data_IF_701973801826
#
_entry.id   IF_701973801826
#
_cell.length_a   1.000
_cell.length_b   1.000
_cell.length_c   1.000
_cell.angle_alpha   90.00
_cell.angle_beta   90.00
_cell.angle_gamma   90.00
#
_symmetry.space_group_name_H-M   'P 1'
#
loop_
_entity.id
_entity.type
_entity.pdbx_description
1 polymer ?
#
# COMPACT_ATOMS: atom_id res chain seq x y z
N UNK A 1 -2.00 -6.44 -1.60
CA UNK A 1 -1.81 -5.70 -0.15
C UNK A 1 -0.47 -4.43 -0.23
N UNK A 2 1.02 -5.08 -1.20
CA UNK A 2 1.76 -3.97 -1.13
C UNK A 2 1.49 -2.41 -1.60
N UNK A 3 0.52 -1.71 -1.44
CA UNK A 3 0.02 -0.12 -1.71
C UNK A 3 0.43 -0.12 -3.10
N UNK A 4 1.17 -0.70 -3.85
CA UNK A 4 1.60 -0.36 -5.18
C UNK A 4 1.65 0.52 -6.25
N UNK A 5 0.45 0.11 -6.35
CA UNK A 5 -0.95 1.15 -7.65
C UNK A 5 -1.03 2.71 -6.90
N UNK A 6 -1.14 3.14 -5.25
CA UNK A 6 -1.57 3.99 -5.01
C UNK A 6 -0.56 4.61 -4.86
N UNK A 7 0.99 3.97 -4.55
CA UNK A 7 2.46 4.53 -4.43
C UNK A 7 3.18 4.95 -5.77
N UNK A 8 2.53 4.37 -6.68
CA UNK A 8 2.54 4.86 -8.45
C UNK A 8 1.77 5.64 -8.91
N UNK A 9 0.58 6.24 -7.99
CA UNK A 9 0.30 7.35 -8.72
C UNK A 9 0.45 8.85 -8.11
N UNK A 10 1.26 8.28 -7.12
CA UNK A 10 1.77 10.06 -6.30
C UNK A 10 3.45 9.37 -7.36
N UNK A 11 3.86 9.10 -7.77
CA UNK A 11 5.26 9.07 -8.29
C UNK A 11 5.55 10.09 -9.32
N UNK A 12 4.12 10.77 -9.86
CA UNK A 12 5.02 11.86 -10.88
C UNK A 12 4.92 12.96 -9.87
N UNK A 13 4.12 12.79 -8.51
CA UNK A 13 4.06 14.04 -7.23
C UNK A 13 5.04 14.07 -6.93
N UNK A 14 5.90 13.25 -6.88
CA UNK A 14 7.02 12.75 -5.97
C UNK A 14 8.45 13.56 -6.90
N UNK A 15 8.31 12.68 -8.24
CA UNK A 15 9.20 13.10 -9.02
C UNK A 15 9.31 14.84 -9.24
N UNK A 16 7.80 15.52 -9.60
CA UNK A 16 8.06 16.82 -9.41
C UNK A 16 8.31 17.96 -8.53
N UNK A 17 8.41 17.22 -7.38
CA UNK A 17 8.37 17.72 -5.82
C UNK A 17 10.24 17.48 -5.76
N UNK A 18 11.01 16.45 -6.31
CA UNK A 18 12.21 16.32 -6.50
C UNK A 18 13.31 17.39 -7.48
N UNK A 19 12.46 17.99 -8.34
CA UNK A 19 13.21 18.82 -8.74
C UNK A 19 12.87 18.40 -11.00
N UNK A 20 11.96 17.97 -10.53
CA UNK A 20 11.71 17.88 -12.50
C UNK A 20 10.33 19.01 -12.63
N UNK A 21 10.86 20.07 -12.81
CA UNK A 21 9.83 21.26 -12.83
C UNK A 21 9.12 21.64 -14.15
N UNK A 22 9.26 20.59 -15.17
CA UNK A 22 9.20 20.58 -16.13
C UNK A 22 8.29 19.45 -16.26
N UNK A 23 6.91 19.23 -17.22
CA UNK A 23 6.16 18.18 -17.23
C UNK A 23 6.62 17.16 -17.59
N UNK A 24 7.42 17.48 -18.79
CA UNK A 24 8.12 16.77 -19.79
C UNK A 24 8.83 15.29 -18.65
N UNK A 25 9.47 16.16 -18.24
CA UNK A 25 10.95 15.62 -17.13
C UNK A 25 10.39 14.24 -15.87
N UNK A 26 9.41 14.92 -15.91
CA UNK A 26 8.36 13.96 -14.89
C UNK A 26 7.84 12.76 -15.53
N UNK A 27 7.20 13.07 -16.61
CA UNK A 27 6.53 12.02 -17.24
C UNK A 27 8.05 11.17 -17.86
N UNK A 28 8.91 11.58 -17.98
CA UNK A 28 9.98 11.03 -18.61
C UNK A 28 11.05 10.14 -17.51
N UNK A 29 10.91 10.50 -16.14
CA UNK A 29 11.02 9.92 -15.57
C UNK A 29 10.18 9.16 -14.49
N UNK A 30 8.66 9.09 -15.12
CA UNK A 30 7.50 8.16 -14.92
C UNK A 30 7.66 7.01 -16.11
N UNK A 31 8.13 6.98 -17.24
CA UNK A 31 8.59 6.10 -18.26
C UNK A 31 9.72 5.34 -17.54
N UNK A 32 10.72 6.03 -17.33
CA UNK A 32 11.87 5.09 -16.78
C UNK A 32 11.64 4.39 -15.68
N UNK A 33 10.63 4.76 -14.28
CA UNK A 33 10.13 4.10 -13.55
C UNK A 33 9.57 2.57 -14.53
N UNK A 34 8.91 2.53 -15.40
CA UNK A 34 8.34 1.59 -15.84
C UNK A 34 9.83 0.73 -16.45
N UNK A 35 10.71 1.31 -17.11
CA UNK A 35 11.96 0.46 -17.99
C UNK A 35 12.54 -0.13 -16.84
N UNK A 36 12.62 0.37 -15.38
CA UNK A 36 13.31 -0.24 -14.76
C UNK A 36 12.60 -1.52 -14.14
N UNK A 37 10.70 -1.25 -13.92
CA UNK A 37 10.44 -2.33 -13.31
C UNK A 37 10.64 -3.35 -15.06
N UNK A 38 10.67 -3.57 -15.63
CA UNK A 38 10.96 -4.41 -17.02
C UNK A 38 11.95 -5.21 -17.21
N UNK A 39 12.84 -4.26 -16.64
CA UNK A 39 14.67 -5.05 -16.53
C UNK A 39 14.43 -5.79 -15.58
N UNK A 40 13.95 -5.12 -14.32
CA UNK A 40 14.03 -6.85 -13.24
C UNK A 40 13.46 -7.61 -13.28
N UNK A 41 12.02 -7.12 -13.84
CA UNK A 41 10.92 -8.51 -14.06
C UNK A 41 11.81 -9.41 -14.48
N UNK A 42 12.93 -9.20 -16.01
CA UNK A 42 13.60 -9.67 -17.22
C UNK A 42 14.90 -10.62 -15.84
N UNK A 43 14.95 -10.24 -15.04
CA UNK A 43 16.31 -10.68 -14.18
C UNK A 43 15.52 -11.25 -13.12
N UNK A 44 14.23 -10.99 -12.99
CA UNK A 44 13.71 -12.12 -11.79
C UNK A 44 13.27 -13.48 -12.58
N UNK A 45 12.68 -13.28 -13.43
CA UNK A 45 12.29 -14.57 -14.41
C UNK A 45 13.70 -15.74 -14.71
N UNK A 46 14.89 -14.85 -15.12
CA UNK A 46 16.09 -15.20 -15.04
C UNK A 46 16.70 -16.28 -13.84
N UNK A 47 16.15 -15.27 -12.72
CA UNK A 47 17.46 -16.17 -11.77
C UNK A 47 16.33 -16.71 -10.35
N UNK A 48 14.58 -16.35 -10.61
CA UNK A 48 13.88 -17.58 -9.43
C UNK A 48 14.18 -19.06 -9.85
N UNK A 49 14.76 -19.85 -10.54
CA UNK A 49 14.98 -21.19 -10.66
C UNK A 49 16.34 -21.29 -9.93
N UNK A 50 17.56 -20.56 -10.26
CA UNK A 50 18.58 -20.56 -9.17
C UNK A 50 18.58 -20.47 -8.02
N UNK A 51 17.69 -19.61 -6.90
CA UNK A 51 17.62 -19.35 -5.91
C UNK A 51 16.27 -19.78 -5.18
N UNK A 52 15.08 -20.11 -5.92
CA UNK A 52 13.86 -20.45 -5.34
C UNK A 52 13.01 -19.51 -5.11
N UNK A 53 11.90 -19.80 -4.79
CA UNK A 53 10.71 -18.56 -5.09
C UNK A 53 10.61 -18.33 -3.64
N UNK A 54 10.90 -18.66 -2.47
CA UNK A 54 10.53 -18.40 -1.00
C UNK A 54 11.42 -17.59 -0.79
N UNK A 55 12.84 -17.14 -1.03
CA UNK A 55 13.77 -16.28 -1.36
C UNK A 55 13.59 -15.30 -1.80
N UNK A 56 13.44 -15.26 -2.71
CA UNK A 56 12.82 -14.40 -4.28
C UNK A 56 11.59 -13.55 -3.27
N UNK A 57 10.58 -13.93 -2.68
CA UNK A 57 9.53 -13.22 -2.16
C UNK A 57 10.05 -12.34 -0.76
N UNK A 58 10.87 -13.42 0.37
CA UNK A 58 11.46 -12.61 1.30
C UNK A 58 12.22 -11.15 1.38
N UNK A 59 13.48 -11.36 -0.10
CA UNK A 59 14.34 -10.74 -0.11
C UNK A 59 13.11 -9.35 -1.06
N UNK A 60 12.31 -9.42 -2.06
CA UNK A 60 11.19 -8.02 -2.17
C UNK A 60 10.30 -7.81 -1.03
N UNK A 61 10.29 -8.48 -0.63
CA UNK A 61 8.92 -7.92 0.66
C UNK A 61 9.97 -6.94 2.23
N UNK A 62 11.05 -7.03 2.48
CA UNK A 62 11.98 -7.03 3.06
C UNK A 62 12.49 -5.43 2.31
N UNK A 63 12.77 -5.51 0.94
CA UNK A 63 13.38 -4.36 0.60
C UNK A 63 12.38 -3.41 0.16
N UNK A 64 10.92 -3.49 -0.07
CA UNK A 64 9.78 -2.84 -0.16
C UNK A 64 9.38 -2.15 0.91
N UNK A 65 9.68 -3.16 2.29
CA UNK A 65 9.21 -2.37 3.05
C UNK A 65 10.48 -1.32 3.93
N UNK A 66 11.84 -1.89 3.42
CA UNK A 66 12.38 -0.56 4.23
C UNK A 66 12.65 0.94 2.86
N UNK A 67 12.32 0.60 1.84
CA UNK A 67 12.70 1.83 1.00
C UNK A 67 10.98 2.43 1.21
N UNK A 68 9.88 1.57 1.23
CA UNK A 68 8.93 2.33 2.26
C UNK A 68 9.47 3.36 3.82
N UNK A 69 9.94 2.69 4.59
CA UNK A 69 10.21 3.06 5.80
C UNK A 69 11.51 4.44 5.84
N UNK A 70 12.09 4.26 4.70
CA UNK A 70 12.78 5.48 4.53
C UNK A 70 11.92 6.73 3.89
N UNK A 71 11.05 6.59 2.66
CA UNK A 71 10.07 7.39 2.57
C UNK A 71 9.55 7.94 3.16
N UNK A 72 9.37 7.35 4.27
CA UNK A 72 7.92 7.79 5.96
C UNK A 72 9.08 8.11 6.82
N UNK A 73 10.21 8.50 6.63
CA UNK A 73 11.26 8.98 7.71
C UNK A 73 11.38 9.99 6.36
N UNK A 74 12.14 10.20 5.38
CA UNK A 74 12.40 11.34 4.72
C UNK A 74 10.96 12.35 4.56
N UNK A 75 9.81 11.95 4.58
CA UNK A 75 8.76 13.00 4.56
C UNK A 75 8.25 13.27 5.73
N UNK A 76 8.98 12.36 6.64
CA UNK A 76 8.28 12.83 8.70
C UNK A 76 9.34 14.03 8.60
N UNK A 77 10.44 14.06 8.40
CA UNK A 77 11.32 15.22 8.56
C UNK A 77 11.34 16.38 8.02
N UNK A 78 11.06 16.24 6.78
CA UNK A 78 10.72 17.24 5.73
C UNK A 78 8.84 17.80 6.20
N UNK A 79 8.35 17.41 7.14
CA UNK A 79 7.03 17.54 7.81
C UNK A 79 7.15 18.59 9.33
N UNK A 80 8.49 18.84 9.36
CA UNK A 80 8.69 20.03 10.36
C UNK A 80 8.26 21.35 9.94
N UNK A 81 7.87 21.64 8.96
CA UNK A 81 6.95 22.81 8.82
C UNK A 81 5.40 21.98 8.57
N UNK A 82 4.62 22.49 9.69
CA UNK A 82 3.45 22.15 9.67
C UNK A 82 3.00 22.06 7.80
N UNK A 83 1.98 21.57 7.90
CA UNK A 83 0.69 21.59 6.47
C UNK A 83 -0.25 22.07 7.17
N UNK A 84 -0.33 23.83 7.19
CA UNK A 84 -1.42 24.96 7.82
C UNK A 84 -2.45 23.91 6.55
N UNK A 85 -3.34 23.72 7.07
CA UNK A 85 -5.06 23.25 6.61
C UNK A 85 -4.88 24.15 5.00
N UNK A 86 -4.84 22.71 3.62
CA UNK A 86 -4.83 23.48 2.37
C UNK A 86 -6.01 24.63 1.73
N UNK A 87 -7.38 24.64 3.59
CA UNK A 87 -8.24 25.20 2.87
C UNK A 87 -7.56 27.15 3.68
N UNK A 88 -6.55 26.97 4.53
CA UNK A 88 -6.27 27.78 5.60
C UNK A 88 -5.58 29.49 4.49
N UNK A 89 -4.64 29.08 3.33
CA UNK A 89 -3.77 29.86 2.97
C UNK A 89 -4.35 29.96 1.20
N UNK A 90 -5.71 29.38 0.91
CA UNK A 90 -5.88 29.95 -0.47
C UNK A 90 -7.51 31.35 -0.33
N UNK A 91 -7.18 32.46 -0.79
CA UNK A 91 -8.02 33.23 -1.03
C UNK A 91 -9.62 32.85 -1.78
N UNK A 92 -9.46 31.80 -2.50
CA UNK A 92 -10.53 30.94 -3.02
C UNK A 92 -11.06 30.49 -1.49
N UNK A 93 -10.79 30.08 -0.77
CA UNK A 93 -11.67 29.03 0.22
C UNK A 93 -12.71 29.72 0.74
N UNK A 94 -11.87 31.43 1.20
CA UNK A 94 -12.94 32.45 2.24
C UNK A 94 -13.91 32.91 1.43
N UNK A 95 -13.95 32.84 -0.17
CA UNK A 95 -14.96 33.70 -1.26
C UNK A 95 -16.21 32.95 -1.31
N UNK A 96 -16.44 31.55 -0.39
CA UNK A 96 -17.75 30.77 -0.75
C UNK A 96 -18.15 30.92 0.85
N UNK A 97 -17.72 31.48 2.06
CA UNK A 97 -18.09 31.06 3.32
C UNK A 97 -19.24 32.34 3.64
N UNK A 98 -19.31 33.60 2.71
CA UNK A 98 -19.91 34.85 3.18
C UNK A 98 -21.13 34.91 1.84
N UNK A 99 -22.30 33.35 2.40
CA UNK A 99 -23.33 33.66 2.32
C UNK A 99 -24.23 35.41 1.93
N UNK A 100 -24.38 36.11 1.03
CA UNK A 100 -25.19 37.00 1.47
C UNK A 100 -25.07 37.27 -0.06
N UNK A 101 -25.98 36.95 -1.11
CA UNK A 101 -26.70 37.28 -1.83
C UNK A 101 -27.66 38.65 -1.84
N UNK A 102 -27.37 39.77 -1.85
CA UNK A 102 -28.69 40.74 -2.10
C UNK A 102 -28.33 41.40 -3.22
N UNK A 103 -29.16 40.81 -4.09
CA UNK A 103 -29.46 41.74 -5.47
C UNK A 103 -29.71 43.47 -5.45
N UNK A 104 -29.46 44.31 -5.51
CA UNK A 104 -30.96 45.30 -5.65
C UNK A 104 -30.19 46.43 -6.65
N UNK A 105 -30.98 46.49 -7.96
CA UNK A 105 -30.55 47.13 -8.77
C UNK A 105 -30.91 49.13 -8.27
N UNK A 106 -30.34 49.81 -9.31
CA UNK A 106 -30.41 50.65 -10.12
C UNK A 106 -29.50 51.32 -11.12
N UNK A 107 -29.31 52.05 -12.18
CA UNK A 107 -29.37 53.37 -12.50
C UNK A 107 -27.50 53.04 -13.08
N UNK A 108 -27.57 53.35 -14.43
CA UNK A 108 -26.35 54.40 -14.72
C UNK A 108 -25.38 55.19 -14.57
N UNK A 109 -23.61 54.44 -15.02
CA UNK A 109 -22.95 55.39 -16.03
C UNK A 109 -21.95 54.87 -16.38
N UNK A 110 -22.00 54.68 -17.70
CA UNK A 110 -20.56 54.42 -18.33
C UNK A 110 -19.58 55.37 -18.25
N UNK A 111 -18.62 55.40 -17.30
CA UNK A 111 -17.18 56.56 -17.34
C UNK A 111 -15.86 55.64 -16.62
N UNK A 112 -15.99 54.23 -16.43
CA UNK A 112 -14.28 53.62 -16.03
C UNK A 112 -14.14 52.49 -16.31
N UNK A 113 -14.12 52.56 -18.02
CA UNK A 113 -13.45 50.97 -18.80
C UNK A 113 -11.97 51.05 -18.21
N UNK A 114 -11.33 51.52 -17.08
CA UNK A 114 -9.87 50.96 -17.28
C UNK A 114 -9.32 50.08 -15.94
N UNK A 115 -10.36 49.64 -15.06
CA UNK A 115 -10.10 48.57 -14.05
C UNK A 115 -10.30 47.28 -14.47
N UNK A 116 -11.23 46.94 -15.48
CA UNK A 116 -11.64 45.29 -15.95
C UNK A 116 -10.78 45.08 -16.66
N UNK A 117 -9.51 45.86 -17.32
CA UNK A 117 -8.58 45.18 -18.21
C UNK A 117 -7.37 44.96 -17.37
N UNK A 118 -7.71 44.92 -16.35
CA UNK A 118 -6.25 44.80 -15.16
C UNK A 118 -6.75 43.12 -14.31
N UNK A 119 -7.91 43.37 -14.34
CA UNK A 119 -8.02 41.68 -14.16
C UNK A 119 -8.22 40.19 -15.05
N UNK A 120 -7.42 40.62 -16.10
CA UNK A 120 -7.51 39.57 -17.07
C UNK A 120 -5.97 39.47 -17.76
N UNK A 121 -4.97 40.60 -16.79
CA UNK A 121 -3.67 40.11 -17.04
C UNK A 121 -2.95 39.72 -15.55
N UNK A 122 -3.61 39.78 -14.22
CA UNK A 122 -3.68 39.00 -13.12
C UNK A 122 -3.60 37.49 -13.19
N UNK A 123 -4.59 37.02 -14.51
CA UNK A 123 -5.40 35.37 -14.21
C UNK A 123 -4.22 34.79 -15.42
N UNK A 124 -3.73 35.44 -16.01
CA UNK A 124 -2.84 34.70 -16.82
C UNK A 124 -1.49 34.47 -16.35
N UNK A 125 -0.86 34.62 -15.49
CA UNK A 125 0.45 34.22 -14.53
C UNK A 125 0.10 33.31 -13.71
N UNK A 126 -1.07 32.85 -13.45
CA UNK A 126 -0.93 31.73 -12.09
C UNK A 126 -0.74 30.24 -12.65
N UNK A 127 -0.05 29.56 -13.17
CA UNK A 127 0.53 29.09 -13.38
C UNK A 127 -0.61 27.63 -12.45
N UNK A 128 -1.63 27.22 -12.59
CA UNK A 128 -2.32 25.88 -11.94
C UNK A 128 -1.20 25.07 -11.49
N UNK A 129 -0.52 25.23 -10.85
CA UNK A 129 0.50 24.08 -9.99
C UNK A 129 -0.38 23.25 -9.72
N UNK A 130 -0.95 21.68 -9.92
CA UNK A 130 -1.21 20.58 -9.54
C UNK A 130 -1.81 20.83 -7.76
N UNK A 131 -2.51 20.83 -7.13
CA UNK A 131 -2.27 20.81 -5.41
C UNK A 131 -1.42 19.29 -4.94
N UNK A 132 -0.38 19.86 -4.73
CA UNK A 132 1.00 18.87 -4.60
C UNK A 132 0.66 18.80 -2.90
N UNK A 133 0.41 17.55 -2.31
CA UNK A 133 0.51 18.05 -0.82
C UNK A 133 1.75 17.23 -0.39
N UNK A 134 2.99 17.18 -1.19
CA UNK A 134 3.98 17.19 -0.56
C UNK A 134 4.95 18.26 -1.51
N UNK A 135 6.14 18.59 -0.97
CA UNK A 135 6.90 20.01 -0.98
C UNK A 135 8.03 19.59 0.13
N UNK A 136 9.19 18.94 -0.75
CA UNK A 136 10.29 18.71 -0.43
C UNK A 136 10.88 20.14 0.01
N UNK A 137 11.32 20.29 0.95
CA UNK A 137 11.88 21.73 1.26
C UNK A 137 13.46 21.48 1.36
N UNK A 138 14.30 22.33 0.19
CA UNK A 138 15.65 22.74 0.33
C UNK A 138 16.73 21.75 0.47
N UNK A 139 16.42 20.67 0.71
CA UNK A 139 17.90 20.02 0.87
C UNK A 139 17.95 19.18 -0.06
N UNK A 140 19.02 19.00 -1.61
CA UNK A 140 19.07 17.85 -2.25
C UNK A 140 19.46 16.35 -1.71
N UNK A 141 19.68 16.26 -1.36
CA UNK A 141 20.30 15.08 -0.22
C UNK A 141 18.51 14.19 0.25
N UNK A 142 17.85 15.08 0.31
CA UNK A 142 15.92 14.82 1.00
C UNK A 142 15.48 14.32 -0.38
N UNK A 143 15.77 14.89 -1.33
CA UNK A 143 14.94 14.80 -2.90
C UNK A 143 15.80 13.62 -3.55
N UNK A 144 16.91 13.19 -3.61
CA UNK A 144 17.79 12.11 -3.93
C UNK A 144 17.25 11.07 -3.19
N UNK A 145 17.01 11.40 -2.06
CA UNK A 145 16.73 10.14 -1.28
C UNK A 145 15.69 9.34 -1.49
N UNK A 146 14.07 10.44 -1.45
CA UNK A 146 13.43 10.04 -2.02
C UNK A 146 13.03 9.04 -3.17
N UNK A 147 13.77 9.88 -4.36
CA UNK A 147 13.31 9.37 -5.83
C UNK A 147 14.51 8.11 -6.12
N UNK A 148 15.48 7.85 -4.70
CA UNK A 148 16.29 6.56 -4.95
C UNK A 148 15.67 5.41 -4.33
N UNK A 149 14.28 5.77 -3.03
CA UNK A 149 13.85 5.21 -1.96
C UNK A 149 12.43 4.36 -3.08
N UNK A 150 11.98 5.77 -3.92
CA UNK A 150 11.02 5.07 -4.74
C UNK A 150 11.21 4.28 -6.28
N UNK A 151 12.48 4.55 -6.56
CA UNK A 151 12.64 3.64 -7.81
C UNK A 151 13.61 2.20 -6.90
N UNK A 152 13.66 2.27 -5.85
CA UNK A 152 13.99 1.03 -4.98
C UNK A 152 12.78 0.22 -4.49
N UNK A 153 11.93 0.39 -4.06
CA UNK A 153 10.54 0.38 -4.28
C UNK A 153 9.89 -0.54 -5.59
N UNK A 154 9.82 0.09 -6.74
CA UNK A 154 9.24 -0.09 -8.08
C UNK A 154 10.58 -1.07 -8.35
N UNK A 155 11.50 -1.18 -7.85
CA UNK A 155 12.47 -2.44 -8.59
C UNK A 155 12.16 -3.78 -7.73
N UNK A 156 12.45 -3.17 -6.50
CA UNK A 156 12.02 -4.32 -5.56
C UNK A 156 10.62 -5.39 -6.09
N UNK A 157 9.40 -4.31 -6.58
CA UNK A 157 8.32 -4.77 -6.39
C UNK A 157 8.41 -5.97 -8.12
N UNK A 158 9.26 -5.65 -9.36
CA UNK A 158 9.10 -5.63 -10.07
C UNK A 158 10.34 -6.97 -10.18
N UNK A 159 11.23 -6.76 -9.54
CA UNK A 159 11.67 -8.72 -8.94
C UNK A 159 11.59 -9.42 -8.59
N UNK A 160 10.30 -9.39 -7.46
CA UNK A 160 9.74 -10.29 -6.50
C UNK A 160 8.11 -10.31 -6.51
N UNK A 161 7.38 -8.94 -5.87
CA UNK A 161 5.89 -9.48 -6.25
C UNK A 161 4.83 -10.12 -7.00
N UNK A 162 5.74 -9.10 -8.44
CA UNK A 162 5.23 -8.90 -9.42
C UNK A 162 4.72 -10.26 -10.06
N UNK A 163 6.14 -11.05 -10.87
CA UNK A 163 6.28 -11.96 -11.31
C UNK A 163 5.98 -13.43 -10.07
N UNK A 164 6.93 -13.32 -9.04
CA UNK A 164 6.94 -14.57 -8.50
C UNK A 164 5.74 -14.60 -7.74
N UNK A 165 5.18 -13.92 -7.75
CA UNK A 165 3.70 -14.39 -6.44
C UNK A 165 2.52 -14.58 -7.68
N UNK A 166 2.89 -14.59 -8.97
CA UNK A 166 1.85 -14.88 -10.26
C UNK A 166 2.34 -16.94 -10.14
N UNK A 167 3.88 -16.96 -10.54
CA UNK A 167 4.34 -17.99 -10.39
C UNK A 167 3.77 -18.86 -9.08
N UNK A 168 4.25 -18.81 -8.12
CA UNK A 168 4.07 -19.25 -6.68
C UNK A 168 2.92 -19.70 -7.16
N UNK A 169 1.48 -18.80 -7.00
CA UNK A 169 0.16 -19.36 -7.08
C UNK A 169 -0.11 -20.26 -7.97
N UNK A 170 0.71 -20.54 -9.46
CA UNK A 170 0.38 -21.12 -10.42
C UNK A 170 0.76 -22.46 -9.95
N UNK A 171 2.09 -22.87 -9.33
CA UNK A 171 2.59 -23.70 -8.47
C UNK A 171 1.87 -24.44 -7.34
N UNK A 172 1.56 -24.03 -6.62
CA UNK A 172 0.57 -24.20 -4.81
C UNK A 172 -0.42 -24.88 -5.66
N UNK A 173 -1.31 -24.29 -6.27
CA UNK A 173 -2.85 -24.77 -6.36
C UNK A 173 -2.66 -26.39 -7.23
N UNK A 174 -3.39 -27.30 -6.84
CA UNK A 174 -3.56 -28.85 -7.59
C UNK A 174 -4.51 -28.31 -8.77
N UNK A 175 -3.86 -29.10 -9.96
CA UNK A 175 -4.16 -28.97 -11.01
C UNK A 175 -5.75 -28.84 -11.51
N UNK A 176 -6.76 -29.63 -10.65
CA UNK A 176 -7.89 -30.02 -10.37
C UNK A 176 -8.72 -28.90 -10.11
N UNK A 177 -8.28 -27.86 -8.91
CA UNK A 177 -8.89 -26.94 -8.75
C UNK A 177 -8.26 -25.03 -8.94
N UNK A 178 -7.11 -25.07 -9.43
CA UNK A 178 -6.08 -24.09 -10.02
C UNK A 178 -6.87 -23.21 -10.81
N UNK A 179 -8.24 -23.92 -12.17
CA UNK A 179 -8.87 -22.29 -12.54
C UNK A 179 -9.85 -21.70 -11.16
N UNK A 180 -9.82 -22.30 -10.51
CA UNK A 180 -11.45 -21.10 -9.25
C UNK A 180 -10.43 -20.99 -8.16
N UNK A 181 -9.49 -21.31 -7.85
CA UNK A 181 -8.55 -20.72 -6.84
C UNK A 181 -7.58 -19.48 -7.25
N UNK A 182 -7.48 -19.45 -8.82
CA UNK A 182 -6.59 -18.15 -9.26
C UNK A 182 -7.47 -17.33 -9.70
N UNK A 183 -9.18 -17.47 -10.05
CA UNK A 183 -9.93 -16.62 -9.70
C UNK A 183 -10.19 -15.96 -9.12
N UNK A 184 -10.68 -16.93 -7.60
CA UNK A 184 -11.13 -15.72 -6.47
C UNK A 184 -9.30 -15.18 -5.85
N UNK A 185 -8.54 -15.96 -6.08
CA UNK A 185 -6.81 -14.91 -5.68
C UNK A 185 -7.02 -13.79 -6.14
N UNK A 186 -7.55 -13.84 -7.65
CA UNK A 186 -7.71 -12.32 -8.39
C UNK A 186 -8.83 -11.23 -8.10
N UNK A 187 -9.83 -12.00 -7.76
CA UNK A 187 -10.78 -10.71 -7.07
C UNK A 187 -10.57 -10.86 -5.62
N UNK A 188 -10.14 -11.26 -4.90
CA UNK A 188 -9.09 -10.87 -3.69
C UNK A 188 -8.27 -9.85 -4.05
N UNK A 189 -7.28 -10.01 -5.36
CA UNK A 189 -6.33 -9.32 -5.39
C UNK A 189 -6.95 -7.72 -5.85
N UNK A 190 -8.31 -7.63 -6.53
CA UNK A 190 -8.56 -6.51 -7.37
C UNK A 190 -9.44 -6.15 -6.04
N UNK A 191 -10.27 -6.82 -5.51
CA UNK A 191 -10.97 -5.56 -4.19
C UNK A 191 -9.72 -5.54 -3.56
N UNK A 192 -8.87 -5.88 -2.73
CA UNK A 192 -8.24 -5.36 -2.07
C UNK A 192 -7.46 -3.90 -3.13
N UNK A 193 -6.59 -3.75 -4.07
CA UNK A 193 -6.69 -2.55 -4.76
C UNK A 193 -7.80 -1.94 -5.03
N UNK A 194 -8.88 -2.19 -4.84
CA UNK A 194 -9.99 -1.11 -4.64
C UNK A 194 -10.32 -0.51 -3.17
N UNK A 195 -10.20 -1.36 -1.93
CA UNK A 195 -10.28 -0.77 -1.20
C UNK A 195 -9.27 -0.17 -0.15
N UNK A 196 -8.29 -0.51 -0.76
CA UNK A 196 -6.41 0.53 -0.62
C UNK A 196 -6.85 2.08 -1.05
N UNK A 197 -7.50 1.90 -2.62
CA UNK A 197 -7.60 3.40 -3.18
C UNK A 197 -8.62 3.61 -2.75
N UNK A 198 -9.50 3.32 -2.35
CA UNK A 198 -10.55 4.31 -1.34
C UNK A 198 -9.81 4.22 0.00
N UNK A 199 -8.88 4.06 1.05
CA UNK A 199 -9.40 4.41 2.12
C UNK A 199 -7.95 5.33 2.26
N UNK A 200 -7.14 5.52 0.84
CA UNK A 200 -5.75 6.22 0.51
C UNK A 200 -6.31 7.83 0.73
N UNK A 201 -6.66 8.01 0.40
CA UNK A 201 -7.15 9.96 0.42
C UNK A 201 -7.28 10.08 1.96
N UNK A 202 -8.47 8.94 2.62
CA UNK A 202 -8.58 9.10 4.07
C UNK A 202 -7.36 8.60 5.19
N UNK A 203 -6.26 8.10 4.44
CA UNK A 203 -4.88 7.64 4.91
C UNK A 203 -3.89 9.11 5.31
N UNK A 204 -4.11 9.67 4.22
CA UNK A 204 -2.90 10.85 4.22
C UNK A 204 -3.87 12.21 4.85
N UNK A 205 -5.10 12.23 4.82
CA UNK A 205 -5.72 13.26 5.51
C UNK A 205 -5.75 12.65 7.04
N UNK A 206 -5.97 11.91 7.72
CA UNK A 206 -6.18 11.52 8.64
C UNK A 206 -4.64 11.55 9.45
N UNK A 207 -3.59 11.00 8.80
CA UNK A 207 -2.32 11.04 9.70
C UNK A 207 -1.45 11.05 8.93
N UNK A 208 -1.37 12.11 7.31
CA UNK A 208 -0.21 12.59 6.62
C UNK A 208 0.30 11.95 6.10
N UNK A 209 1.15 12.15 5.16
CA UNK A 209 1.74 11.51 3.61
C UNK A 209 2.80 10.35 4.69
N UNK A 210 3.51 10.77 5.53
CA UNK A 210 4.46 9.89 6.75
C UNK A 210 3.76 9.00 7.26
N UNK A 211 2.82 9.42 7.42
CA UNK A 211 2.23 8.18 8.74
C UNK A 211 1.75 6.59 7.55
N UNK A 212 1.21 7.58 6.52
CA UNK A 212 0.65 6.63 5.24
C UNK A 212 2.14 5.90 4.88
N UNK A 213 3.05 6.01 4.35
CA UNK A 213 3.86 5.05 4.64
C UNK A 213 4.65 4.35 5.43
N UNK A 214 4.52 4.83 6.68
CA UNK A 214 4.79 4.17 8.00
C UNK A 214 3.91 2.89 7.91
N UNK A 215 2.31 3.00 7.60
CA UNK A 215 1.25 2.04 7.49
C UNK A 215 1.95 1.15 6.75
N UNK A 216 1.88 1.61 5.33
CA UNK A 216 2.30 0.34 4.43
C UNK A 216 3.90 -0.58 4.96
N UNK A 217 4.80 0.08 5.04
CA UNK A 217 5.69 -0.56 5.89
C UNK A 217 5.42 -1.66 6.74
N UNK A 218 4.72 -1.53 7.44
CA UNK A 218 4.29 -2.03 8.63
C UNK A 218 3.43 -3.18 7.98
N UNK A 219 2.69 -3.10 6.79
CA UNK A 219 2.05 -4.29 6.21
C UNK A 219 2.81 -4.87 5.54
N UNK A 220 4.11 -4.66 5.37
CA UNK A 220 5.10 -5.54 4.49
C UNK A 220 5.52 -6.25 5.83
N UNK A 221 6.37 -5.68 6.87
CA UNK A 221 6.43 -6.45 7.74
C UNK A 221 5.73 -7.88 8.16
N UNK A 222 4.37 -7.37 8.00
CA UNK A 222 3.55 -8.85 8.17
C UNK A 222 4.17 -9.65 7.28
N UNK A 223 3.73 -8.96 6.06
CA UNK A 223 3.87 -9.86 5.04
C UNK A 223 5.14 -11.02 4.81
N UNK A 224 6.32 -10.27 5.09
CA UNK A 224 7.42 -11.39 5.67
C UNK A 224 6.95 -11.61 6.45
N UNK A 225 6.29 -11.73 7.19
CA UNK A 225 5.96 -12.89 8.62
C UNK A 225 5.42 -13.91 7.91
N UNK A 226 4.41 -13.74 6.97
CA UNK A 226 3.39 -14.58 6.21
C UNK A 226 4.22 -15.36 5.75
N UNK A 227 5.05 -14.83 4.73
CA UNK A 227 5.49 -15.26 3.64
C UNK A 227 6.63 -16.90 4.48
N UNK A 228 7.44 -16.10 5.70
CA UNK A 228 8.12 -17.03 6.18
C UNK A 228 7.49 -17.82 6.62
N UNK A 229 6.38 -18.04 7.25
CA UNK A 229 5.36 -19.03 8.25
C UNK A 229 4.72 -19.61 7.17
N UNK A 230 4.26 -19.43 6.37
CA UNK A 230 3.15 -19.82 5.25
C UNK A 230 3.85 -20.67 3.61
N UNK A 231 4.63 -19.79 3.16
CA UNK A 231 5.29 -20.14 2.13
C UNK A 231 6.33 -21.27 1.95
N UNK A 232 5.87 -22.77 1.55
CA UNK A 232 6.84 -23.78 1.50
C UNK A 232 7.95 -23.58 0.08
N UNK A 233 9.05 -23.36 0.23
CA UNK A 233 10.19 -23.15 -0.80
C UNK A 233 9.64 -24.50 -1.71
N UNK A 234 9.31 -24.33 -3.15
CA UNK A 234 9.16 -24.94 -3.90
C UNK A 234 9.78 -25.25 -5.06
N UNK A 235 10.60 -24.70 -5.11
CA UNK A 235 12.33 -25.08 -6.45
C UNK A 235 12.10 -26.42 -5.70
N UNK A 236 12.52 -27.01 -7.38
CA UNK A 236 12.90 -28.47 -7.54
C UNK A 236 12.18 -29.66 -7.09
N UNK A 237 10.30 -29.33 -7.22
CA UNK A 237 9.70 -30.29 -6.21
C UNK A 237 8.67 -30.49 -7.77
N UNK A 238 7.94 -31.73 -7.30
CA UNK A 238 7.08 -31.85 -8.99
C UNK A 238 5.91 -31.53 -8.49
N UNK A 239 5.06 -31.13 -8.80
CA UNK A 239 3.14 -30.45 -8.22
C UNK A 239 2.85 -31.82 -7.65
N UNK A 240 2.88 -33.10 -7.83
CA UNK A 240 2.55 -33.79 -6.97
C UNK A 240 3.64 -34.26 -5.74
N UNK A 241 4.34 -33.96 -5.35
CA UNK A 241 5.26 -33.72 -4.34
C UNK A 241 4.82 -32.46 -3.33
N UNK A 242 4.47 -31.46 -4.08
CA UNK A 242 3.79 -30.32 -3.18
C UNK A 242 2.68 -30.35 -2.81
N UNK A 243 1.85 -30.92 -3.85
CA UNK A 243 0.12 -31.48 -3.19
C UNK A 243 0.41 -32.21 -1.99
N UNK A 244 1.33 -33.43 -1.88
CA UNK A 244 1.11 -34.69 -1.16
C UNK A 244 2.05 -33.87 0.25
N UNK A 245 2.82 -33.09 0.27
CA UNK A 245 3.30 -31.92 1.60
C UNK A 245 1.91 -31.49 2.09
N UNK A 246 1.11 -30.99 1.19
CA UNK A 246 0.31 -30.06 1.43
C UNK A 246 -0.94 -30.99 2.63
N UNK A 247 -0.80 -32.04 1.50
CA UNK A 247 -2.06 -33.03 2.35
C UNK A 247 -1.50 -33.59 3.62
N UNK A 248 -0.10 -33.92 3.78
CA UNK A 248 0.17 -34.16 4.66
C UNK A 248 0.55 -32.95 6.02
N UNK A 249 0.96 -31.72 5.60
CA UNK A 249 0.22 -30.75 6.39
C UNK A 249 -0.99 -30.61 6.61
N UNK A 250 -2.45 -30.93 6.05
CA UNK A 250 -3.62 -30.73 6.14
C UNK A 250 -4.18 -31.90 7.19
N UNK A 251 -3.61 -33.27 7.05
CA UNK A 251 -3.66 -34.09 7.90
C UNK A 251 -3.32 -34.14 9.26
N UNK A 252 -2.12 -33.10 9.22
CA UNK A 252 -1.43 -32.82 10.55
C UNK A 252 -2.33 -31.90 11.59
N UNK A 253 -2.76 -31.27 10.69
CA UNK A 253 -3.68 -30.11 10.73
C UNK A 253 -5.58 -30.83 11.77
N UNK A 254 -5.76 -31.40 10.81
CA UNK A 254 -6.84 -32.02 11.46
C UNK A 254 -6.72 -33.10 11.92
N UNK A 255 -5.62 -34.10 12.39
CA UNK A 255 -5.07 -34.68 13.61
C UNK A 255 -5.18 -33.78 14.75
N UNK A 256 -4.62 -32.80 14.56
CA UNK A 256 -4.33 -31.73 15.87
C UNK A 256 -5.58 -30.88 16.27
N UNK A 257 -6.51 -30.88 15.67
CA UNK A 257 -7.91 -30.00 15.15
C UNK A 257 -8.85 -30.77 16.18
N UNK A 258 -8.61 -32.34 15.44
CA UNK A 258 -9.52 -33.74 16.17
C UNK A 258 -8.77 -34.10 17.72
N UNK A 259 -7.48 -33.90 18.30
CA UNK A 259 -7.23 -33.94 19.22
C UNK A 259 -7.47 -32.94 20.02
N UNK A 260 -7.58 -31.21 19.92
CA UNK A 260 -8.27 -30.43 20.87
C UNK A 260 -9.51 -30.56 20.92
N UNK A 261 -10.47 -30.42 19.66
CA UNK A 261 -11.35 -30.50 20.19
C UNK A 261 -12.14 -32.36 21.28
N UNK A 262 -11.39 -33.34 20.86
CA UNK A 262 -11.34 -34.35 22.20
C UNK A 262 -10.97 -33.83 23.22
N UNK A 263 -9.90 -33.21 23.88
CA UNK A 263 -9.48 -32.92 24.72
C UNK A 263 -10.72 -31.69 25.66
N UNK A 264 -11.32 -30.55 24.80
CA UNK A 264 -12.16 -30.04 25.53
C UNK A 264 -14.00 -30.86 25.67
N UNK A 265 -13.89 -31.91 24.69
CA UNK A 265 -14.92 -32.28 25.07
C UNK A 265 -14.41 -33.28 26.37
N UNK A 266 -13.64 -33.82 26.62
CA UNK A 266 -13.13 -34.65 27.95
C UNK A 266 -12.72 -33.84 29.01
N UNK A 267 -12.66 -32.62 28.87
CA UNK A 267 -12.39 -31.25 29.69
C UNK A 267 -13.73 -31.30 30.37
N UNK A 268 -14.87 -30.86 29.44
CA UNK A 268 -16.47 -30.92 29.59
C UNK A 268 -16.91 -31.94 30.26
N UNK A 269 -16.65 -33.46 29.77
CA UNK A 269 -17.37 -34.54 31.05
C UNK A 269 -16.61 -34.79 32.20
N UNK A 270 -15.43 -34.40 32.20
CA UNK A 270 -14.87 -34.27 33.55
C UNK A 270 -15.29 -33.26 34.65
N UNK A 271 -15.37 -32.30 33.93
CA UNK A 271 -16.08 -30.88 34.79
C UNK A 271 -17.62 -31.37 35.12
N UNK A 272 -18.57 -31.98 34.25
CA UNK A 272 -19.70 -32.48 34.17
C UNK A 272 -19.70 -33.72 35.63
N UNK A 273 -19.32 -34.38 35.46
CA UNK A 273 -18.41 -35.79 36.29
C UNK A 273 -18.36 -34.88 37.94
N UNK A 274 -17.62 -33.88 37.89
CA UNK A 274 -17.05 -33.55 39.24
C UNK A 274 -18.08 -32.54 40.09
N UNK A 275 -19.02 -31.68 38.93
CA UNK A 275 -20.32 -31.00 39.50
C UNK A 275 -21.10 -32.19 39.95
N UNK A 276 -21.73 -33.13 39.39
CA UNK A 276 -22.89 -33.96 39.42
C UNK A 276 -21.71 -35.18 40.90
N UNK A 277 -20.81 -35.06 40.94
CA UNK A 277 -20.54 -36.42 42.21
C UNK A 277 -20.40 -35.63 43.41
N UNK A 278 -20.28 -34.48 43.49
CA UNK A 278 -20.18 -33.48 44.74
C UNK A 278 -21.22 -32.40 44.74
N UNK A 279 -22.13 -33.03 45.21
CA UNK A 279 -23.67 -31.33 45.47
C UNK A 279 -23.07 -30.46 46.45
N UNK A 280 -22.16 -30.81 47.51
CA UNK A 280 -22.11 -30.46 49.03
C UNK A 280 -20.83 -29.78 49.15
N UNK A 281 -20.68 -28.96 48.14
CA UNK A 281 -19.53 -28.13 48.83
C UNK A 281 -20.14 -26.60 48.53
N UNK A 282 -21.07 -26.03 49.00
CA UNK A 282 -21.75 -24.57 49.14
C UNK A 282 -22.46 -24.65 50.43
N UNK A 283 -22.06 -25.01 51.79
CA UNK A 283 -22.37 -24.90 52.99
C UNK A 283 -20.80 -24.92 54.10
N UNK A 284 -20.71 -23.75 54.73
CA UNK A 284 -19.07 -23.89 55.08
C UNK A 284 -18.19 -23.57 54.32
N UNK A 285 -18.11 -22.46 53.60
CA UNK A 285 -17.12 -21.18 53.92
C UNK A 285 -17.05 -19.60 53.58
#
# INVERSE_FOLDING_TARGET
FTGQPNVLYYASTILQAVGFHTDSAATLATVGLGGVKVLMTIVALLCVDRWGRRKFLLVGATLMGMSLLVLGLVTHYDSGESITNPCQDDIFCQSFNSSSVLLNSSLEIQTHVREVTMISNLTANTTINPILPFKLHGDDAGRVMAFTALLTFVAAYGFSFGPISWLVLSEIFPSAIRGRAIALTTTLNWGTNLVISAVFLDMINGFGVSGTFFFFSSVCVVSVIFIFTTIPETKGKSLEQISEEMNKRKNRYDHMNCRKGVLDMMKKRISFIVKKSWPSYNMLV
#
